data_IF_100186725169
#
_entry.id   IF_100186725169
#
_cell.length_a   1.000
_cell.length_b   1.000
_cell.length_c   1.000
_cell.angle_alpha   90.00
_cell.angle_beta   90.00
_cell.angle_gamma   90.00
#
_symmetry.space_group_name_H-M   'P 1'
#
loop_
_entity.id
_entity.type
_entity.pdbx_description
1 polymer ?
#
# COMPACT_ATOMS: atom_id res chain seq x y z
N UNK A 1 -9.16 -13.27 7.22
CA UNK A 1 -8.56 -11.80 7.04
C UNK A 1 -9.33 -11.12 5.61
N UNK A 2 -10.61 -11.70 5.30
CA UNK A 2 -11.72 -11.21 4.26
C UNK A 2 -12.57 -11.67 5.36
N UNK A 3 -13.89 -10.22 5.37
CA UNK A 3 -14.86 -10.75 5.89
C UNK A 3 -15.73 -11.66 5.44
N UNK A 4 -16.40 -12.21 6.55
CA UNK A 4 -17.49 -13.33 6.36
C UNK A 4 -18.57 -13.19 5.26
N UNK A 5 -18.10 -12.03 5.01
CA UNK A 5 -19.64 -11.69 4.26
C UNK A 5 -19.52 -11.93 2.34
N UNK A 6 -17.88 -12.44 1.87
CA UNK A 6 -17.40 -12.31 0.69
C UNK A 6 -17.92 -13.37 0.04
N UNK A 7 -18.54 -13.48 -0.65
CA UNK A 7 -18.68 -14.89 -1.75
C UNK A 7 -17.62 -15.57 -2.03
N UNK A 8 -17.62 -16.18 -1.86
CA UNK A 8 -16.32 -17.48 -2.15
C UNK A 8 -16.32 -18.50 -2.95
N UNK A 9 -17.94 -18.00 -4.65
CA UNK A 9 -18.24 -19.10 -5.18
C UNK A 9 -17.09 -18.66 -6.44
N UNK A 10 -17.20 -19.76 -7.47
CA UNK A 10 -16.41 -19.33 -8.29
C UNK A 10 -14.56 -18.96 -8.78
N UNK A 11 -14.25 -17.97 -9.63
CA UNK A 11 -12.99 -17.53 -9.62
C UNK A 11 -12.74 -16.19 -9.13
N UNK A 12 -12.31 -16.12 -7.96
CA UNK A 12 -12.20 -14.54 -7.33
C UNK A 12 -10.81 -14.00 -7.63
N UNK A 13 -11.31 -12.45 -8.20
CA UNK A 13 -10.56 -11.96 -8.97
C UNK A 13 -9.57 -11.49 -8.35
N UNK A 14 -9.88 -11.16 -7.03
CA UNK A 14 -8.53 -11.05 -5.72
C UNK A 14 -7.55 -11.83 -5.61
N UNK A 15 -8.02 -13.30 -5.53
CA UNK A 15 -7.22 -14.21 -5.47
C UNK A 15 -6.09 -14.53 -7.09
N UNK A 16 -6.84 -14.34 -8.24
CA UNK A 16 -6.06 -14.22 -9.74
C UNK A 16 -4.79 -13.66 -9.33
N UNK A 17 -5.61 -12.04 -9.23
CA UNK A 17 -4.49 -11.01 -9.15
C UNK A 17 -3.53 -11.60 -8.39
N UNK A 18 -3.45 -12.03 -6.91
CA UNK A 18 -2.57 -12.59 -5.86
C UNK A 18 -1.45 -13.55 -6.57
N UNK A 19 -2.31 -14.27 -7.27
CA UNK A 19 -1.59 -15.35 -8.03
C UNK A 19 -0.81 -15.15 -8.85
N UNK A 20 -1.15 -14.30 -9.83
CA UNK A 20 -0.15 -13.76 -10.93
C UNK A 20 1.07 -12.81 -10.41
N UNK A 21 0.46 -12.42 -9.20
CA UNK A 21 1.78 -11.60 -8.42
C UNK A 21 3.14 -12.80 -7.92
N UNK A 22 2.26 -13.62 -7.46
CA UNK A 22 3.15 -14.78 -6.75
C UNK A 22 4.19 -15.53 -7.74
N UNK A 23 3.31 -15.63 -9.30
CA UNK A 23 4.27 -15.90 -10.52
C UNK A 23 5.19 -14.95 -10.78
N UNK A 24 5.36 -13.98 -10.35
CA UNK A 24 5.88 -12.73 -11.09
C UNK A 24 7.35 -12.38 -10.09
N UNK A 25 7.23 -12.82 -8.60
CA UNK A 25 7.56 -12.59 -7.72
C UNK A 25 8.58 -14.30 -7.74
N UNK A 26 7.87 -15.39 -7.58
CA UNK A 26 8.95 -16.83 -8.56
C UNK A 26 9.79 -16.31 -9.41
N UNK A 27 9.58 -15.72 -10.72
CA UNK A 27 10.46 -15.09 -11.30
C UNK A 27 11.59 -14.56 -10.97
N UNK A 28 11.42 -13.50 -9.94
CA UNK A 28 12.83 -12.83 -9.34
C UNK A 28 13.29 -13.58 -8.96
N UNK A 29 12.60 -14.85 -8.22
CA UNK A 29 13.54 -15.43 -7.06
C UNK A 29 14.48 -16.31 -8.19
N UNK A 30 13.56 -16.71 -9.05
CA UNK A 30 14.74 -17.69 -9.52
C UNK A 30 15.87 -17.05 -10.57
N UNK A 31 15.50 -15.25 -11.08
CA UNK A 31 16.87 -14.83 -11.59
C UNK A 31 17.66 -14.23 -10.55
N UNK A 32 16.95 -13.94 -9.23
CA UNK A 32 18.26 -13.81 -8.24
C UNK A 32 19.22 -14.87 -8.18
N UNK A 33 18.65 -16.27 -7.89
CA UNK A 33 19.41 -17.43 -7.96
C UNK A 33 19.73 -17.92 -9.30
N UNK A 34 20.22 -17.33 -9.75
CA UNK A 34 20.65 -17.95 -11.42
C UNK A 34 20.01 -18.88 -12.05
N UNK A 35 18.86 -19.14 -11.95
CA UNK A 35 18.02 -20.26 -12.39
C UNK A 35 16.97 -19.37 -13.66
N UNK A 36 17.84 -19.49 -14.41
CA UNK A 36 17.09 -19.25 -15.62
C UNK A 36 15.92 -19.65 -16.32
N UNK A 37 16.13 -21.57 -15.84
CA UNK A 37 14.72 -22.34 -16.96
C UNK A 37 13.65 -22.07 -15.98
N UNK A 38 13.77 -22.28 -14.63
CA UNK A 38 12.56 -21.33 -13.65
C UNK A 38 12.18 -20.15 -14.03
N UNK A 39 12.99 -19.15 -13.99
CA UNK A 39 12.94 -17.39 -14.19
C UNK A 39 11.55 -17.54 -15.61
N UNK A 40 12.01 -18.04 -16.86
CA UNK A 40 11.34 -18.46 -18.15
C UNK A 40 10.16 -18.84 -18.14
N UNK A 41 10.13 -19.98 -16.91
CA UNK A 41 8.79 -20.94 -16.88
C UNK A 41 7.82 -19.64 -16.32
N UNK A 42 8.36 -19.04 -14.94
CA UNK A 42 7.15 -18.18 -14.31
C UNK A 42 6.79 -17.36 -15.06
N UNK A 43 7.58 -16.26 -15.57
CA UNK A 43 7.44 -15.24 -16.54
C UNK A 43 6.22 -15.72 -17.16
N UNK A 44 6.55 -16.71 -18.35
CA UNK A 44 5.76 -17.08 -19.31
C UNK A 44 4.50 -17.59 -18.55
N UNK A 45 4.54 -18.07 -17.26
CA UNK A 45 2.80 -18.03 -16.47
C UNK A 45 2.36 -16.96 -15.85
N UNK A 46 2.93 -16.25 -15.54
CA UNK A 46 2.32 -14.48 -14.74
C UNK A 46 1.59 -14.08 -16.04
N UNK A 47 2.83 -14.18 -17.06
CA UNK A 47 2.30 -12.80 -18.58
C UNK A 47 1.41 -14.01 -19.11
N UNK A 48 1.09 -14.94 -19.55
CA UNK A 48 -0.43 -15.64 -19.85
C UNK A 48 -1.53 -15.17 -18.93
N UNK A 49 -1.25 -15.47 -17.36
CA UNK A 49 -2.51 -15.41 -16.16
C UNK A 49 -2.65 -13.75 -16.49
N UNK A 50 -1.99 -12.77 -16.75
CA UNK A 50 -2.26 -11.41 -16.31
C UNK A 50 -2.96 -10.65 -17.56
N UNK A 51 -2.49 -11.67 -19.00
CA UNK A 51 -3.18 -10.56 -20.15
C UNK A 51 -4.13 -10.79 -20.07
N UNK A 52 -5.47 -12.20 -19.37
CA UNK A 52 -6.37 -12.52 -18.76
C UNK A 52 -7.57 -11.93 -17.88
N UNK A 53 -6.78 -11.14 -16.89
CA UNK A 53 -7.29 -10.67 -15.55
C UNK A 53 -7.87 -9.44 -16.28
N UNK A 54 -7.65 -8.55 -16.99
CA UNK A 54 -8.76 -7.12 -17.54
C UNK A 54 -9.81 -7.59 -17.77
N UNK A 55 -9.55 -8.62 -18.74
CA UNK A 55 -10.75 -8.90 -20.21
C UNK A 55 -11.89 -9.94 -19.21
N UNK A 56 -11.20 -10.48 -18.30
CA UNK A 56 -12.31 -11.59 -17.34
C UNK A 56 -12.74 -10.93 -16.28
N UNK A 57 -12.45 -9.35 -15.56
CA UNK A 57 -12.88 -9.16 -14.42
C UNK A 57 -13.32 -7.81 -14.42
N UNK A 58 -12.48 -6.92 -15.13
CA UNK A 58 -13.05 -5.68 -15.34
C UNK A 58 -14.53 -5.73 -16.02
N UNK A 59 -15.58 -4.24 -15.27
CA UNK A 59 -16.25 -4.09 -15.73
C UNK A 59 -16.41 -2.10 -15.82
N UNK A 60 -17.07 -2.49 -17.50
CA UNK A 60 -16.84 -1.07 -18.11
C UNK A 60 -17.86 -0.03 -17.57
N UNK A 61 -19.13 -0.47 -16.91
CA UNK A 61 -20.18 0.33 -16.45
C UNK A 61 -20.09 0.45 -15.33
N UNK A 62 -19.07 -0.51 -14.20
CA UNK A 62 -18.78 -0.54 -12.67
C UNK A 62 -17.86 0.61 -12.53
N UNK A 63 -16.81 0.56 -13.92
CA UNK A 63 -15.39 1.09 -13.74
C UNK A 63 -14.85 0.44 -12.82
N UNK A 64 -14.81 -0.54 -12.38
CA UNK A 64 -14.29 -1.68 -11.66
C UNK A 64 -13.77 -3.26 -11.56
N UNK A 65 -12.92 -3.70 -11.16
CA UNK A 65 -12.98 -5.16 -11.23
C UNK A 65 -14.38 -5.58 -10.52
N UNK A 66 -14.74 -6.47 -10.94
CA UNK A 66 -15.56 -7.33 -10.14
C UNK A 66 -15.06 -8.47 -9.28
N UNK A 67 -15.83 -8.84 -7.58
CA UNK A 67 -15.57 -9.68 -7.13
C UNK A 67 -15.19 -11.21 -7.76
N UNK A 68 -16.09 -11.92 -8.07
CA UNK A 68 -16.18 -12.81 -8.79
C UNK A 68 -16.19 -13.41 -10.28
N UNK A 69 -16.25 -14.42 -10.99
CA UNK A 69 -17.21 -14.78 -11.87
C UNK A 69 -17.50 -16.29 -11.32
N UNK A 70 -18.64 -16.37 -11.92
CA UNK A 70 -19.11 -17.98 -11.55
C UNK A 70 -19.67 -18.32 -13.10
N UNK A 71 -19.72 -19.42 -13.42
CA UNK A 71 -19.61 -20.19 -14.57
C UNK A 71 -19.07 -19.25 -16.00
N UNK A 72 -18.19 -18.61 -15.74
CA UNK A 72 -17.69 -17.32 -16.99
C UNK A 72 -18.51 -15.91 -17.07
N UNK A 73 -19.10 -15.96 -16.47
CA UNK A 73 -20.20 -14.58 -15.75
C UNK A 73 -19.54 -13.67 -14.70
N UNK A 74 -19.57 -12.59 -15.24
CA UNK A 74 -19.12 -11.63 -13.79
C UNK A 74 -19.79 -11.26 -12.93
N UNK A 75 -19.88 -11.29 -11.70
CA UNK A 75 -21.05 -11.00 -10.65
C UNK A 75 -21.46 -9.61 -10.65
N UNK A 76 -21.94 -9.32 -10.30
CA UNK A 76 -22.81 -8.05 -9.99
C UNK A 76 -22.05 -7.64 -8.65
N UNK A 77 -21.11 -8.18 -7.95
CA UNK A 77 -20.62 -7.39 -6.30
C UNK A 77 -19.29 -7.25 -6.67
N UNK A 78 -18.92 -5.96 -6.26
CA UNK A 78 -17.39 -5.16 -6.28
C UNK A 78 -17.04 -4.41 -4.66
N UNK A 79 -15.70 -5.43 -4.83
CA UNK A 79 -14.97 -5.66 -3.69
C UNK A 79 -14.09 -4.58 -3.79
N UNK A 80 -13.37 -4.17 -2.42
CA UNK A 80 -11.95 -3.51 -2.22
C UNK A 80 -10.82 -4.17 -3.24
N UNK A 81 -11.09 -5.37 -2.53
CA UNK A 81 -9.77 -6.29 -2.59
C UNK A 81 -9.18 -6.97 -3.94
N UNK A 82 -10.00 -6.71 -5.31
CA UNK A 82 -9.29 -6.72 -5.88
C UNK A 82 -8.93 -6.11 -6.99
N UNK A 83 -9.85 -4.39 -6.70
CA UNK A 83 -9.47 -3.20 -6.75
C UNK A 83 -7.87 -3.02 -6.53
N UNK A 84 -8.01 -2.55 -5.26
CA UNK A 84 -6.49 -2.33 -4.47
C UNK A 84 -5.09 -2.85 -4.98
N UNK A 85 -5.55 -4.36 -5.09
CA UNK A 85 -4.57 -4.96 -5.62
C UNK A 85 -3.93 -4.87 -7.14
N UNK A 86 -5.01 -4.66 -7.63
CA UNK A 86 -4.71 -4.01 -9.13
C UNK A 86 -4.07 -2.78 -9.25
N UNK A 87 -4.53 -1.95 -8.68
CA UNK A 87 -3.56 -0.31 -8.26
C UNK A 87 -2.36 -0.43 -7.82
N UNK A 88 -2.03 -1.74 -6.45
CA UNK A 88 -1.14 -1.83 -5.87
C UNK A 88 -0.02 -2.10 -6.56
N UNK A 89 -0.24 -3.25 -7.43
CA UNK A 89 0.28 -4.12 -8.22
C UNK A 89 1.08 -3.53 -9.81
N UNK A 90 -0.23 -2.20 -9.79
CA UNK A 90 -0.34 -1.63 -11.55
C UNK A 90 -0.64 -2.44 -12.16
N UNK A 91 -2.01 -3.30 -12.50
CA UNK A 91 -1.76 -4.21 -13.16
C UNK A 91 -3.04 -3.90 -14.34
N UNK A 92 -3.88 -2.34 -14.06
CA UNK A 92 -4.23 -1.68 -14.80
C UNK A 92 -3.74 -0.36 -15.67
N UNK A 93 -4.09 0.42 -16.68
CA UNK A 93 -3.65 1.78 -17.09
C UNK A 93 -3.86 2.63 -16.04
N UNK A 94 -3.78 4.09 -16.18
CA UNK A 94 -3.93 5.02 -15.27
C UNK A 94 -5.34 5.44 -15.51
N UNK A 95 -6.25 5.49 -16.47
CA UNK A 95 -7.13 5.70 -16.82
C UNK A 95 -7.93 4.67 -15.69
N UNK A 96 -7.97 3.47 -15.52
CA UNK A 96 -8.27 2.32 -14.86
C UNK A 96 -8.42 2.60 -13.37
N UNK A 97 -7.10 3.00 -12.98
CA UNK A 97 -6.81 2.99 -11.50
C UNK A 97 -7.11 4.20 -11.28
N UNK A 98 -7.74 5.44 -11.90
CA UNK A 98 -8.06 6.86 -11.24
C UNK A 98 -9.56 6.52 -11.50
N UNK A 99 -10.45 5.71 -12.18
CA UNK A 99 -11.59 5.36 -12.23
C UNK A 99 -11.67 4.72 -11.08
N UNK A 100 -10.97 3.70 -10.66
CA UNK A 100 -11.05 2.67 -9.57
C UNK A 100 -11.02 3.76 -7.61
N UNK A 101 -9.89 4.58 -7.82
CA UNK A 101 -9.85 5.28 -7.05
C UNK A 101 -11.31 5.85 -6.30
N UNK A 102 -12.00 6.52 -7.62
CA UNK A 102 -13.32 7.32 -7.31
C UNK A 102 -14.54 6.16 -7.20
N UNK A 103 -14.55 5.10 -7.98
CA UNK A 103 -15.91 4.26 -8.07
C UNK A 103 -16.01 2.91 -7.12
N UNK A 104 -14.35 3.46 -6.34
CA UNK A 104 -13.95 1.81 -5.23
C UNK A 104 -13.40 2.23 -3.91
N UNK A 105 -12.61 3.16 -4.43
CA UNK A 105 -11.32 3.02 -3.17
C UNK A 105 -11.82 4.18 -2.20
N UNK A 106 -12.51 5.65 -3.21
CA UNK A 106 -12.92 6.42 -1.62
C UNK A 106 -14.63 6.41 -2.07
N UNK A 107 -15.14 5.51 -2.40
CA UNK A 107 -17.21 5.68 -2.50
C UNK A 107 -17.22 4.36 -1.51
N UNK A 108 -18.15 5.43 -0.15
CA UNK A 108 -18.75 4.93 1.17
C UNK A 108 -19.75 4.10 1.03
N UNK A 109 -20.35 3.88 -0.41
CA UNK A 109 -21.23 3.23 -0.60
C UNK A 109 -20.15 1.39 -0.61
N UNK A 110 -19.26 1.22 -1.06
CA UNK A 110 -18.61 -0.24 -1.33
C UNK A 110 -18.12 -0.42 0.42
N UNK A 111 -18.11 -1.82 0.44
CA UNK A 111 -18.12 -1.73 1.98
C UNK A 111 -16.50 -1.64 2.54
N UNK A 112 -16.39 -1.41 3.19
CA UNK A 112 -15.16 -0.65 4.17
C UNK A 112 -14.06 -1.99 4.65
N UNK A 113 -13.08 -2.24 4.22
CA UNK A 113 -12.23 -2.76 5.24
C UNK A 113 -11.90 -2.67 6.98
N UNK A 114 -12.20 -3.60 7.67
CA UNK A 114 -12.12 -3.60 9.27
C UNK A 114 -10.73 -3.70 9.78
N UNK A 115 -10.04 -4.77 8.55
CA UNK A 115 -8.40 -4.90 9.18
C UNK A 115 -7.76 -4.05 9.25
N UNK A 116 -6.80 -4.04 10.00
CA UNK A 116 -5.70 -2.99 9.31
C UNK A 116 -4.90 -3.71 8.58
N UNK A 117 -4.89 -5.33 8.30
CA UNK A 117 -4.25 -5.83 7.95
C UNK A 117 -4.14 -5.89 5.90
N UNK A 118 -5.52 -5.56 6.12
CA UNK A 118 -5.88 -5.02 4.56
C UNK A 118 -6.36 -3.97 4.23
N UNK A 119 -6.53 -2.92 5.35
CA UNK A 119 -6.57 -1.76 4.97
C UNK A 119 -5.03 -1.02 4.58
N UNK A 120 -3.95 -2.03 5.15
CA UNK A 120 -2.68 -1.50 4.83
C UNK A 120 -2.70 -1.17 3.34
N UNK A 121 -2.92 -2.25 2.26
CA UNK A 121 -2.96 -2.75 0.72
C UNK A 121 -3.94 -1.92 0.28
N UNK A 122 -5.01 -1.04 0.80
CA UNK A 122 -6.15 -0.17 0.41
C UNK A 122 -5.15 1.13 0.37
N UNK A 123 -4.50 1.62 1.83
CA UNK A 123 -4.01 2.93 1.70
C UNK A 123 -2.88 3.14 0.66
N UNK A 124 -1.85 2.30 0.75
CA UNK A 124 -1.00 2.21 -0.26
C UNK A 124 -1.16 1.97 -1.62
N UNK A 125 -2.33 1.47 -1.85
CA UNK A 125 -2.99 1.73 -3.33
C UNK A 125 -3.17 3.13 -3.45
N UNK A 126 -3.96 4.34 -2.25
CA UNK A 126 -4.23 5.28 -2.37
C UNK A 126 -2.97 6.22 -2.52
N UNK A 127 -2.39 5.87 -1.67
CA UNK A 127 -0.35 6.43 -1.85
C UNK A 127 -0.17 6.67 -2.97
N UNK A 128 -0.06 5.13 -3.90
CA UNK A 128 0.41 5.01 -5.46
C UNK A 128 -0.32 6.34 -6.45
N UNK A 129 -1.96 6.38 -5.91
CA UNK A 129 -2.73 7.72 -7.18
C UNK A 129 -2.10 8.86 -6.61
N UNK A 130 -1.40 9.62 -5.37
CA UNK A 130 -1.30 10.88 -5.25
C UNK A 130 -2.13 11.03 -3.54
N UNK A 131 -2.82 10.15 -3.47
CA UNK A 131 -3.84 10.67 -2.16
C UNK A 131 -3.39 10.63 -0.37
N UNK A 132 -2.30 10.94 -0.10
CA UNK A 132 -1.36 10.99 1.00
C UNK A 132 -2.12 11.86 1.85
N UNK A 133 -2.58 12.76 1.28
CA UNK A 133 -3.62 13.67 2.21
C UNK A 133 -5.00 12.92 2.91
N UNK A 134 -5.74 12.37 2.29
CA UNK A 134 -6.53 11.47 2.48
C UNK A 134 -6.22 10.46 2.98
N UNK A 135 -5.26 9.76 2.97
CA UNK A 135 -4.02 9.01 3.01
C UNK A 135 -4.44 9.01 5.22
N UNK A 136 -3.66 10.16 5.14
CA UNK A 136 -3.05 10.60 6.56
C UNK A 136 -4.67 11.19 7.00
N UNK A 137 -5.95 11.66 6.87
CA UNK A 137 -6.85 11.37 7.57
C UNK A 137 -7.29 10.30 8.05
N UNK A 138 -7.69 8.86 7.38
CA UNK A 138 -7.95 7.72 7.29
C UNK A 138 -7.26 6.94 8.81
N UNK A 139 -6.01 7.49 8.15
CA UNK A 139 -4.70 7.05 9.27
C UNK A 139 -5.27 7.46 10.86
N UNK A 140 -5.53 8.88 11.02
CA UNK A 140 -5.96 9.60 12.17
C UNK A 140 -6.86 9.13 12.58
N UNK A 141 -8.02 9.05 11.57
CA UNK A 141 -9.29 8.25 12.14
C UNK A 141 -8.95 6.72 12.84
N UNK A 142 -8.83 5.47 11.92
CA UNK A 142 -8.57 4.34 12.16
C UNK A 142 -7.85 4.03 13.51
N UNK A 143 -6.18 4.82 13.04
CA UNK A 143 -5.43 4.00 14.29
C UNK A 143 -5.69 5.16 15.65
N UNK A 144 -5.89 6.01 15.08
CA UNK A 144 -6.23 7.34 16.42
C UNK A 144 -7.44 6.93 16.90
N UNK A 145 -8.39 6.17 16.80
CA UNK A 145 -9.22 5.87 17.34
C UNK A 145 -8.91 4.29 17.68
N UNK A 146 -8.27 4.02 17.69
CA UNK A 146 -7.78 2.54 18.64
C UNK A 146 -7.12 3.41 19.70
N UNK A 147 -6.13 4.42 19.46
CA UNK A 147 -5.48 5.36 20.85
C UNK A 147 -6.54 6.02 21.54
N UNK A 148 -7.98 6.63 20.91
CA UNK A 148 -8.90 6.89 21.98
C UNK A 148 -9.42 6.14 23.15
N UNK A 149 -9.67 4.56 22.46
CA UNK A 149 -9.63 3.57 23.09
C UNK A 149 -8.83 3.30 24.03
N UNK A 150 -7.75 3.53 24.96
CA UNK A 150 -6.79 3.00 25.38
C UNK A 150 -5.36 1.84 25.17
N UNK A 151 -5.45 1.93 22.94
CA UNK A 151 -4.64 1.27 22.67
C UNK A 151 -3.31 1.81 23.21
N UNK A 152 -1.94 0.71 23.52
CA UNK A 152 -0.85 0.74 23.82
C UNK A 152 0.47 0.14 22.75
N UNK A 153 -0.54 -0.20 21.53
CA UNK A 153 0.15 -1.07 20.70
C UNK A 153 -1.15 -1.32 19.73
N UNK A 154 -0.56 -1.83 18.32
CA UNK A 154 -1.55 -2.27 17.35
C UNK A 154 -2.33 -3.51 17.44
N UNK A 155 -3.46 -2.73 17.20
CA UNK A 155 -4.43 -4.04 17.84
C UNK A 155 -5.22 -4.69 16.16
N UNK A 156 -5.61 -5.92 16.69
CA UNK A 156 -5.93 -6.84 15.25
C UNK A 156 -6.92 -6.72 14.08
N UNK A 157 -8.21 -5.27 15.11
CA UNK A 157 -9.40 -5.20 14.51
C UNK A 157 -9.55 -4.24 15.11
N UNK A 158 -10.25 -2.99 14.48
CA UNK A 158 -10.74 -2.00 14.93
C UNK A 158 -12.08 -1.34 14.17
N UNK A 159 -13.25 -1.44 14.74
CA UNK A 159 -14.40 -1.11 14.31
C UNK A 159 -14.94 0.34 14.93
N UNK A 160 -14.96 1.64 14.56
CA UNK A 160 -15.63 2.69 14.95
C UNK A 160 -17.09 2.82 15.57
N UNK A 161 -17.69 1.52 15.52
CA UNK A 161 -18.99 1.54 15.48
C UNK A 161 -19.31 0.89 17.15
N UNK A 162 -17.84 -0.32 17.28
CA UNK A 162 -18.06 -0.91 18.60
C UNK A 162 -17.56 0.08 19.65
N UNK A 163 -18.29 0.09 21.00
CA UNK A 163 -18.16 0.22 21.99
C UNK A 163 -17.35 -0.40 23.63
N UNK A 164 -16.94 0.53 24.45
CA UNK A 164 -16.27 -0.44 25.31
C UNK A 164 -15.64 -1.97 25.24
N UNK A 165 -16.45 -3.09 25.93
CA UNK A 165 -15.99 -3.87 25.90
C UNK A 165 -16.07 -4.96 24.31
N UNK A 166 -16.71 -4.23 23.59
CA UNK A 166 -17.30 -4.98 22.29
C UNK A 166 -15.92 -4.52 21.07
N UNK A 167 -15.16 -3.38 21.48
CA UNK A 167 -13.56 -3.55 21.29
C UNK A 167 -12.37 -4.72 21.28
N UNK A 168 -12.88 -5.71 22.50
CA UNK A 168 -11.90 -6.56 22.32
C UNK A 168 -12.35 -7.85 22.56
N UNK A 169 -13.77 -8.04 21.95
CA UNK A 169 -14.10 -9.22 21.31
C UNK A 169 -13.95 -9.49 20.11
N UNK A 170 -13.64 -11.26 19.78
CA UNK A 170 -13.00 -11.42 18.42
C UNK A 170 -13.51 -13.04 18.52
N UNK A 171 -13.43 -13.49 16.90
CA UNK A 171 -14.13 -14.97 16.81
C UNK A 171 -15.17 -15.44 18.20
N UNK A 172 -15.82 -14.94 18.22
CA UNK A 172 -17.06 -15.29 19.28
C UNK A 172 -16.59 -15.40 20.44
N UNK A 173 -15.73 -15.19 21.06
CA UNK A 173 -14.93 -14.48 22.39
C UNK A 173 -15.05 -13.34 23.24
N UNK A 174 -15.16 -13.10 24.37
CA UNK A 174 -15.75 -11.30 24.62
C UNK A 174 -14.01 -11.04 24.84
N UNK A 175 -13.43 -11.48 24.90
CA UNK A 175 -11.71 -11.11 24.95
C UNK A 175 -11.08 -12.15 24.02
N UNK A 176 -11.57 -12.27 22.90
CA UNK A 176 -10.59 -12.63 21.41
C UNK A 176 -9.88 -11.82 20.87
N UNK A 177 -9.99 -11.09 20.71
CA UNK A 177 -9.04 -9.92 20.09
C UNK A 177 -7.64 -9.84 20.62
N UNK A 178 -6.82 -10.00 19.66
CA UNK A 178 -5.38 -9.34 20.16
C UNK A 178 -5.01 -8.18 19.77
N UNK A 179 -4.73 -7.58 21.00
CA UNK A 179 -4.21 -6.10 21.34
C UNK A 179 -2.63 -5.96 20.99
N UNK A 180 -2.17 -6.57 20.42
CA UNK A 180 -0.66 -6.57 19.89
C UNK A 180 -0.42 -7.39 18.53
N UNK A 181 -0.82 -6.53 17.44
CA UNK A 181 -0.68 -7.72 16.19
C UNK A 181 -0.02 -7.34 15.64
N UNK A 182 1.20 -7.32 14.90
CA UNK A 182 2.30 -7.07 14.41
C UNK A 182 1.75 -6.64 12.61
N UNK A 183 0.79 -7.46 12.26
CA UNK A 183 -0.52 -7.09 10.79
C UNK A 183 -0.93 -5.76 10.88
N UNK A 184 -0.85 -4.98 12.09
CA UNK A 184 -1.98 -3.41 12.62
C UNK A 184 -0.28 -2.31 12.33
N UNK A 185 0.70 -2.49 12.08
CA UNK A 185 2.01 -1.59 12.32
C UNK A 185 2.15 -0.86 10.94
N UNK A 186 1.31 -0.84 9.63
CA UNK A 186 1.05 -0.77 8.71
C UNK A 186 1.29 1.07 8.75
N UNK A 187 1.16 1.87 9.52
CA UNK A 187 1.63 2.95 9.55
C UNK A 187 2.77 3.51 9.44
N UNK A 188 3.70 2.38 10.04
CA UNK A 188 4.90 2.77 10.03
C UNK A 188 5.70 2.88 8.55
N UNK A 189 5.19 1.58 7.91
CA UNK A 189 5.66 1.39 6.81
C UNK A 189 5.42 2.46 5.63
N UNK A 190 3.84 2.90 5.95
CA UNK A 190 3.39 4.00 4.94
C UNK A 190 4.05 5.67 5.50
N UNK A 191 4.28 5.74 6.09
CA UNK A 191 5.28 7.19 7.12
C UNK A 191 6.71 7.16 6.24
N UNK A 192 7.13 5.75 6.24
CA UNK A 192 8.74 5.89 5.76
C UNK A 192 8.79 6.23 3.93
N UNK A 193 7.99 5.22 3.86
CA UNK A 193 7.85 4.98 1.90
C UNK A 193 7.28 6.03 1.14
N UNK A 194 6.11 6.57 2.16
CA UNK A 194 4.89 7.98 0.96
C UNK A 194 5.19 9.56 1.66
N UNK A 195 5.51 9.49 3.04
CA UNK A 195 5.50 10.57 3.68
C UNK A 195 6.94 10.97 3.74
N UNK A 196 7.87 10.54 3.83
CA UNK A 196 9.47 10.73 4.11
C UNK A 196 10.09 10.12 2.96
N UNK A 197 9.07 8.97 2.27
CA UNK A 197 9.25 9.18 0.57
C UNK A 197 10.38 8.64 0.32
N UNK A 198 11.37 7.50 1.28
CA UNK A 198 12.19 6.75 0.88
C UNK A 198 11.93 5.66 0.31
N UNK A 199 12.60 5.32 -0.92
CA UNK A 199 12.04 3.95 -1.39
C UNK A 199 13.67 3.05 -2.60
N UNK A 200 13.49 2.18 -1.93
CA UNK A 200 14.56 1.71 -3.02
C UNK A 200 14.53 1.31 -3.84
N UNK A 201 15.69 1.64 -5.15
CA UNK A 201 15.33 1.84 -6.26
C UNK A 201 16.50 0.11 -6.79
N UNK A 202 17.02 0.00 -6.15
CA UNK A 202 17.65 -1.11 -5.99
C UNK A 202 17.62 -1.69 -4.94
N UNK A 203 17.68 -3.41 -5.08
CA UNK A 203 17.79 -4.45 -3.94
C UNK A 203 18.80 -4.24 -2.82
N UNK A 204 18.44 -4.10 -1.64
CA UNK A 204 18.96 -3.33 -0.10
C UNK A 204 19.37 -2.30 -0.19
N UNK A 205 19.05 -1.48 -0.99
CA UNK A 205 18.59 0.10 -0.70
C UNK A 205 20.26 0.71 -1.03
N UNK A 206 20.90 -0.74 -2.06
CA UNK A 206 22.08 0.25 -2.61
C UNK A 206 21.94 1.42 -3.62
N UNK A 207 20.61 1.32 -4.20
CA UNK A 207 20.12 2.71 -4.21
C UNK A 207 18.96 3.16 -3.92
N UNK A 208 18.48 4.36 -3.80
CA UNK A 208 17.63 4.55 -3.61
C UNK A 208 16.83 6.05 -3.71
N UNK A 209 15.66 6.41 -4.07
CA UNK A 209 15.02 7.40 -4.07
C UNK A 209 14.20 8.38 -2.76
N UNK A 210 14.42 9.25 -2.43
CA UNK A 210 13.59 10.49 -1.61
C UNK A 210 12.77 11.21 -2.34
N UNK A 211 11.61 10.68 -2.16
CA UNK A 211 10.11 11.91 -2.22
C UNK A 211 9.28 12.12 -1.01
N UNK A 212 9.89 13.64 -0.39
CA UNK A 212 8.87 13.57 0.64
C UNK A 212 7.44 14.44 0.05
N UNK A 213 6.76 14.27 1.02
CA UNK A 213 5.33 14.45 1.01
C UNK A 213 4.56 14.49 1.95
N UNK A 214 4.05 16.22 2.61
CA UNK A 214 3.94 15.97 3.54
C UNK A 214 2.41 15.78 4.20
N UNK A 215 1.36 15.40 3.07
CA UNK A 215 0.48 14.73 3.21
C UNK A 215 -0.62 15.36 4.19
N UNK A 216 -1.12 16.85 3.99
CA UNK A 216 -1.32 17.62 5.12
C UNK A 216 -1.30 17.82 6.47
N UNK A 217 -0.24 17.44 6.77
CA UNK A 217 0.66 17.89 8.19
C UNK A 217 1.90 18.96 8.15
N UNK A 218 1.78 19.76 8.93
CA UNK A 218 2.51 21.02 9.03
C UNK A 218 4.33 21.06 8.89
N UNK A 219 4.49 19.99 9.46
CA UNK A 219 6.12 19.34 9.02
C UNK A 219 5.94 17.79 9.89
N UNK A 220 7.31 16.87 9.49
CA UNK A 220 7.49 15.91 9.16
C UNK A 220 9.30 15.30 9.82
N UNK A 221 9.13 14.94 10.54
CA UNK A 221 10.54 14.27 10.87
C UNK A 221 10.98 13.03 11.36
N UNK A 222 11.65 11.90 10.77
CA UNK A 222 11.83 10.85 10.82
C UNK A 222 13.18 10.35 10.32
N UNK A 223 13.33 8.83 10.73
CA UNK A 223 14.52 7.84 10.25
C UNK A 223 14.12 6.66 9.55
N UNK A 224 14.29 6.40 8.58
CA UNK A 224 14.47 5.14 7.63
C UNK A 224 15.72 4.04 8.08
N UNK A 225 15.87 3.02 8.47
CA UNK A 225 16.71 2.13 8.75
C UNK A 225 17.20 1.90 7.15
N UNK A 226 18.67 1.20 6.65
CA UNK A 226 18.80 0.70 5.50
C UNK A 226 19.80 0.05 6.00
N UNK A 227 20.14 -1.01 5.11
CA UNK A 227 21.77 -1.94 5.22
C UNK A 227 22.76 -1.13 5.27
N UNK A 228 22.92 0.15 4.62
CA UNK A 228 23.81 1.05 4.25
C UNK A 228 24.04 2.22 5.57
N UNK A 229 22.87 1.75 6.92
CA UNK A 229 22.93 3.23 8.04
C UNK A 229 21.13 3.32 7.68
N UNK A 230 21.47 4.92 8.82
CA UNK A 230 20.17 5.61 8.33
C UNK A 230 19.93 6.60 7.11
N UNK A 231 18.33 6.93 7.19
CA UNK A 231 17.91 7.87 6.61
C UNK A 231 17.46 8.87 7.08
N UNK A 232 17.69 9.82 7.85
CA UNK A 232 17.03 10.71 8.46
C UNK A 232 16.85 12.16 7.56
N UNK A 233 15.32 12.35 7.83
CA UNK A 233 14.48 13.67 7.17
C UNK A 233 13.94 14.16 7.94
N UNK A 234 13.85 15.43 7.97
CA UNK A 234 13.35 16.37 8.65
C UNK A 234 12.46 17.38 7.09
N UNK A 235 11.14 18.17 7.22
CA UNK A 235 10.50 18.47 6.12
C UNK A 235 9.56 19.76 7.04
N UNK A 236 9.64 20.17 6.25
CA UNK A 236 8.22 21.38 6.73
C UNK A 236 7.67 22.48 5.15
N UNK A 237 7.06 23.28 4.96
CA UNK A 237 6.69 23.98 3.99
C UNK A 237 7.82 24.63 3.59
N UNK A 238 8.77 25.13 3.77
CA UNK A 238 9.64 25.50 3.30
C UNK A 238 11.20 25.22 3.27
N UNK A 239 11.43 23.73 3.82
CA UNK A 239 12.78 23.55 4.02
C UNK A 239 12.95 21.76 3.51
N UNK A 240 13.69 21.08 3.30
CA UNK A 240 14.36 19.69 3.50
C UNK A 240 15.57 19.75 4.08
N UNK A 241 15.41 18.99 5.21
CA UNK A 241 16.59 18.38 5.84
C UNK A 241 16.93 16.91 5.33
N UNK A 242 18.05 16.30 5.00
CA UNK A 242 18.24 15.42 4.73
C UNK A 242 19.88 14.96 5.25
N UNK A 243 19.69 13.85 6.61
CA UNK A 243 21.40 13.39 6.30
C UNK A 243 21.27 11.83 6.19
N UNK A 244 21.95 11.30 5.61
CA UNK A 244 21.87 9.39 4.72
C UNK A 244 23.42 9.17 5.63
N UNK A 245 23.38 7.79 6.19
CA UNK A 245 24.92 7.13 6.76
C UNK A 245 25.31 6.88 5.32
N UNK A 246 24.82 6.62 4.46
CA UNK A 246 25.34 5.81 3.40
C UNK A 246 24.29 5.29 1.91
N UNK A 247 24.94 4.15 0.94
CA UNK A 247 23.79 4.34 -0.05
C UNK A 247 24.03 5.13 -1.15
N UNK A 248 23.33 4.98 -2.26
CA UNK A 248 23.14 6.44 -3.34
C UNK A 248 21.94 7.07 -3.65
N UNK A 249 21.87 7.95 -2.77
CA UNK A 249 20.17 8.50 -2.54
C UNK A 249 20.21 9.55 -3.57
N UNK A 250 18.71 9.92 -3.76
CA UNK A 250 18.10 10.89 -5.10
C UNK A 250 17.39 11.66 -4.76
N UNK A 251 17.62 12.70 -3.93
CA UNK A 251 15.93 13.90 -3.72
C UNK A 251 15.67 13.75 -4.69
N UNK A 252 14.55 13.93 -5.02
CA UNK A 252 13.31 14.49 -5.52
C UNK A 252 12.52 15.80 -4.79
N UNK A 253 12.68 16.99 -5.57
CA UNK A 253 12.25 18.13 -4.52
C UNK A 253 10.83 18.39 -5.70
N UNK A 254 9.93 18.90 -5.30
CA UNK A 254 8.48 19.43 -6.20
C UNK A 254 9.27 20.77 -6.08
N UNK A 255 9.19 20.94 -7.40
CA UNK A 255 9.07 22.47 -7.69
C UNK A 255 7.69 23.18 -8.27
N UNK A 256 7.57 24.51 -9.06
CA UNK A 256 6.83 24.83 -9.90
C UNK A 256 6.82 24.43 -11.20
N UNK A 257 7.90 24.12 -11.75
CA UNK A 257 8.72 23.24 -13.11
C UNK A 257 8.22 22.10 -13.21
N UNK A 258 8.12 21.76 -12.39
CA UNK A 258 8.69 20.03 -11.70
C UNK A 258 8.83 19.46 -10.68
N UNK A 259 9.59 18.27 -10.84
CA UNK A 259 10.53 17.74 -9.91
C UNK A 259 12.16 18.05 -10.37
N UNK A 260 12.73 18.24 -9.31
CA UNK A 260 14.12 18.70 -9.45
C UNK A 260 14.77 17.73 -8.73
N UNK A 261 16.02 16.63 -9.29
CA UNK A 261 16.58 15.96 -8.86
C UNK A 261 17.67 16.21 -8.33
N UNK A 262 18.26 15.85 -6.75
CA UNK A 262 19.64 16.53 -5.99
C UNK A 262 19.73 14.93 -5.51
N UNK A 263 21.67 15.02 -6.05
CA UNK A 263 22.21 13.72 -5.46
C UNK A 263 22.56 14.04 -3.32
N UNK A 264 22.20 13.04 -2.90
CA UNK A 264 22.11 12.85 -1.36
C UNK A 264 23.73 12.53 -0.93
N UNK A 265 24.51 13.09 -0.51
CA UNK A 265 25.79 13.02 -0.11
C UNK A 265 25.85 12.16 1.39
N UNK A 266 26.39 11.26 1.00
CA UNK A 266 26.73 10.47 2.42
C UNK A 266 27.55 10.94 3.21
N UNK A 267 27.07 11.20 4.82
CA UNK A 267 27.70 11.24 6.11
C UNK A 267 27.62 12.99 6.18
N UNK A 268 26.88 13.92 5.18
CA UNK A 268 26.74 15.08 5.62
C UNK A 268 25.30 15.90 5.30
N UNK A 269 25.11 16.56 6.19
CA UNK A 269 23.15 17.06 6.41
C UNK A 269 23.61 18.02 4.87
N UNK A 270 22.27 18.11 4.69
CA UNK A 270 21.78 18.93 3.41
C UNK A 270 20.38 19.20 3.89
N UNK A 271 20.86 20.34 3.44
CA UNK A 271 19.33 21.61 3.70
C UNK A 271 18.88 21.97 2.16
N UNK A 272 17.45 21.85 1.67
CA UNK A 272 17.33 22.32 0.38
C UNK A 272 15.85 23.33 0.94
N UNK A 273 15.98 24.21 0.37
CA UNK A 273 14.59 25.71 0.28
C UNK A 273 13.58 25.19 -1.07
N UNK A 274 12.73 25.21 -1.02
CA UNK A 274 11.75 24.77 -1.97
C UNK A 274 10.25 25.81 -2.33
#
# INVERSE_FOLDING_TARGET
WADGYLDKKGELSFEQVLFCKSLETMALCASLAGNTADKTKYEKLASALRSKLEPAFWNEQKQAMVHNRIQGKQSESVTRYANMFSVFFNYLNADKQQAIKHSVLQNDSILKITTPYMRFYELEALCALGEQESVMKEMKAYWGGMLKEGATSFWEKYNPEETGTQHLAMYGRPYGKSLCHAWGASPIYLLGKYYLGVKPTKPGYEEYSVTPCLGGLKWMEGTVPTPYGNIHIYMDKKVIRIKSDGGKGILNIPTRKGMKAMTIEPGKEQVFKY
#
